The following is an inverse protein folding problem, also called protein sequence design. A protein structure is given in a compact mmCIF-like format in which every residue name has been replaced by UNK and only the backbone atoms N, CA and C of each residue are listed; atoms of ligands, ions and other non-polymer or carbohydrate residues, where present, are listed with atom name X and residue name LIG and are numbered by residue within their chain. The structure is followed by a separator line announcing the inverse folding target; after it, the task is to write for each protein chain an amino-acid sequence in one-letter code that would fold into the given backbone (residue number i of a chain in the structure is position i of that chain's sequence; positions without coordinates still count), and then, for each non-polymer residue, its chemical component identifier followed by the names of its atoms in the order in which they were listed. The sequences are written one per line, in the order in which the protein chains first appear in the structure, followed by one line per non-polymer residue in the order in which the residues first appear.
data_IF_843647127254
#
_entry.id   IF_843647127254
#
_cell.length_a   1.000
_cell.length_b   1.000
_cell.length_c   1.000
_cell.angle_alpha   90.00
_cell.angle_beta   90.00
_cell.angle_gamma   90.00
#
_symmetry.space_group_name_H-M   'P 1'
#
loop_
_entity.id
_entity.type
_entity.pdbx_description
1 polymer ?
#
# COMPACT_ATOMS: atom_id res chain seq x y z
N UNK A 1 -12.08 5.30 11.77
CA UNK A 1 -11.52 4.99 10.48
C UNK A 1 -10.29 6.09 10.35
N UNK A 2 -9.10 5.58 9.83
CA UNK A 2 -8.11 6.41 9.55
C UNK A 2 -8.24 7.35 8.55
N UNK A 3 -7.75 8.56 8.21
CA UNK A 3 -7.87 9.33 7.11
C UNK A 3 -7.10 9.08 6.23
N UNK A 4 -6.77 9.86 4.63
CA UNK A 4 -5.54 9.67 3.62
C UNK A 4 -4.51 9.96 4.51
N UNK A 5 -4.34 11.12 5.44
CA UNK A 5 -3.16 11.77 5.67
C UNK A 5 -2.69 10.53 6.48
N UNK A 6 -3.56 10.01 7.31
CA UNK A 6 -2.80 8.94 8.62
C UNK A 6 -2.26 7.64 7.64
N UNK A 7 -3.22 7.19 7.13
CA UNK A 7 -2.55 5.86 6.21
C UNK A 7 -1.21 6.56 5.28
N UNK A 8 -0.93 7.45 4.90
CA UNK A 8 0.14 7.86 3.81
C UNK A 8 0.88 8.29 5.15
N UNK A 9 0.97 8.42 5.74
CA UNK A 9 1.71 9.01 7.34
C UNK A 9 2.50 7.40 7.74
N UNK A 10 1.52 6.89 8.13
CA UNK A 10 1.99 5.74 8.45
C UNK A 10 2.67 5.13 7.31
N UNK A 11 2.55 4.80 6.12
CA UNK A 11 3.21 4.20 5.25
C UNK A 11 4.80 4.78 4.70
N UNK A 12 4.91 5.97 5.33
CA UNK A 12 5.85 6.76 4.91
C UNK A 12 6.78 6.12 6.28
N UNK A 13 5.91 6.25 6.98
CA UNK A 13 7.10 5.54 8.06
C UNK A 13 7.54 4.01 8.59
N UNK A 14 6.23 3.14 7.61
CA UNK A 14 6.67 1.84 7.34
C UNK A 14 6.93 0.80 6.32
N UNK A 15 7.38 1.77 5.52
CA UNK A 15 7.29 1.79 3.73
C UNK A 15 7.60 -0.01 3.29
N UNK A 16 8.36 -0.70 4.30
CA UNK A 16 8.38 -2.02 3.85
C UNK A 16 7.42 -3.51 4.34
N UNK A 17 7.08 -3.90 4.23
CA UNK A 17 6.21 -4.89 4.39
C UNK A 17 7.17 -6.21 5.33
N UNK A 18 6.62 -6.33 6.51
CA UNK A 18 7.52 -6.77 7.39
C UNK A 18 6.72 -7.62 8.24
N UNK A 19 6.97 -8.86 8.95
CA UNK A 19 5.94 -9.60 9.87
C UNK A 19 5.08 -8.48 10.85
N UNK A 20 6.14 -7.74 11.90
CA UNK A 20 5.69 -6.55 12.23
C UNK A 20 4.59 -5.45 11.89
N UNK A 21 4.58 -5.20 10.55
CA UNK A 21 3.94 -4.14 10.56
C UNK A 21 2.34 -4.46 10.01
N UNK A 22 2.15 -5.57 10.57
CA UNK A 22 0.65 -6.23 10.60
C UNK A 22 0.29 -5.58 11.99
N UNK A 23 1.17 -5.80 12.89
CA UNK A 23 0.90 -5.65 14.18
C UNK A 23 0.60 -4.30 14.56
N UNK A 24 1.83 -3.66 14.07
CA UNK A 24 1.99 -1.58 13.84
C UNK A 24 0.17 -1.57 13.55
N UNK A 25 -0.10 -1.84 12.46
CA UNK A 25 -1.42 -1.67 11.79
C UNK A 25 -2.36 -1.69 12.50
N UNK A 26 -2.43 -2.65 13.59
CA UNK A 26 -3.30 -3.19 14.86
C UNK A 26 -3.30 -1.96 15.68
N UNK A 27 -1.73 -1.91 16.01
CA UNK A 27 -1.87 -0.81 17.52
C UNK A 27 -1.76 0.19 17.07
N UNK A 28 -1.67 1.23 15.90
CA UNK A 28 -1.86 2.70 16.05
C UNK A 28 -2.95 2.84 15.13
N UNK A 29 -3.29 2.16 13.79
CA UNK A 29 -4.42 2.70 13.44
C UNK A 29 -5.96 1.78 13.77
N UNK A 30 -5.86 0.92 14.81
CA UNK A 30 -7.18 0.55 15.20
C UNK A 30 -7.70 -0.48 14.50
N UNK A 31 -7.31 -0.91 13.05
CA UNK A 31 -7.95 -1.41 12.07
C UNK A 31 -7.00 -2.81 11.56
N UNK A 32 -7.52 -3.51 10.73
CA UNK A 32 -7.66 -4.90 10.22
C UNK A 32 -6.46 -4.81 8.85
N UNK A 33 -5.16 -5.32 9.26
CA UNK A 33 -3.82 -5.12 8.17
C UNK A 33 -4.75 -5.23 6.73
N UNK A 34 -6.06 -6.07 6.37
CA UNK A 34 -6.21 -6.17 5.10
C UNK A 34 -7.38 -4.69 4.68
N UNK A 35 -7.72 -4.11 5.77
CA UNK A 35 -8.80 -2.62 5.43
C UNK A 35 -7.60 -1.72 5.23
N UNK A 36 -6.64 -2.17 5.92
CA UNK A 36 -5.16 -1.00 6.06
C UNK A 36 -4.68 -1.21 4.45
N UNK A 37 -4.54 -1.88 3.64
CA UNK A 37 -3.84 -1.91 2.08
C UNK A 37 -4.94 -1.87 1.12
N UNK A 38 -6.16 -1.85 1.51
CA UNK A 38 -7.21 -1.40 0.66
C UNK A 38 -7.37 -0.25 0.37
N UNK A 39 -7.04 0.61 1.86
CA UNK A 39 -7.86 2.51 1.68
C UNK A 39 -6.57 2.83 1.40
N UNK A 40 -5.32 2.39 1.71
CA UNK A 40 -4.06 3.03 1.18
C UNK A 40 -4.05 2.71 0.01
N UNK A 41 -4.45 2.09 -1.08
CA UNK A 41 -4.69 1.85 -2.52
C UNK A 41 -5.37 3.31 -2.68
N UNK A 42 -6.72 3.49 -1.92
CA UNK A 42 -7.05 4.02 -2.61
C UNK A 42 -7.14 5.39 -2.11
N UNK A 43 -6.16 5.52 -1.08
CA UNK A 43 -5.51 6.89 -0.58
C UNK A 43 -4.96 6.98 -1.88
N UNK A 44 -4.03 6.28 -1.92
CA UNK A 44 -3.41 6.44 -3.02
C UNK A 44 -3.17 6.81 -4.35
N UNK A 45 -4.79 6.76 -4.74
CA UNK A 45 -4.82 6.85 -6.14
C UNK A 45 -5.66 8.13 -5.82
N UNK A 46 -6.29 9.10 -5.22
CA UNK A 46 -6.99 10.15 -4.46
C UNK A 46 -6.27 11.08 -4.65
N UNK A 47 -7.03 12.30 -5.49
CA UNK A 47 -6.40 14.27 -5.33
C UNK A 47 -5.84 14.39 -4.09
N UNK A 48 -6.59 13.80 -3.03
CA UNK A 48 -6.21 14.38 -1.41
C UNK A 48 -5.20 13.51 -1.32
N UNK A 49 -4.73 12.55 -1.52
CA UNK A 49 -3.34 11.49 -1.36
C UNK A 49 -1.97 12.05 -2.09
N UNK A 50 -2.39 12.54 -3.21
CA UNK A 50 -1.32 13.02 -3.88
C UNK A 50 -1.19 14.72 -3.69
N UNK A 51 -1.92 15.59 -3.43
CA UNK A 51 -1.88 16.60 -2.75
C UNK A 51 -1.07 16.41 -1.37
N UNK A 52 -1.06 15.55 -0.50
CA UNK A 52 -0.59 15.80 0.83
C UNK A 52 0.81 15.31 0.69
N UNK A 53 0.92 13.77 0.08
CA UNK A 53 2.68 12.98 -0.35
C UNK A 53 2.58 12.38 -1.59
N UNK A 54 2.54 13.01 -2.31
CA UNK A 54 2.87 12.55 -3.65
C UNK A 54 3.75 11.03 -3.84
N UNK A 55 5.22 11.34 -2.96
CA UNK A 55 6.27 10.36 -3.27
C UNK A 55 5.40 8.91 -2.66
N UNK A 56 5.08 9.81 -1.53
CA UNK A 56 4.26 8.28 -1.31
C UNK A 56 3.06 7.42 -2.04
N UNK A 57 2.27 8.40 -2.38
CA UNK A 57 1.49 7.79 -3.08
C UNK A 57 1.76 7.17 -4.35
N UNK A 58 2.79 7.50 -5.22
CA UNK A 58 3.27 6.97 -6.37
C UNK A 58 4.24 5.83 -6.19
N UNK A 59 5.09 5.49 -5.23
CA UNK A 59 5.20 4.50 -4.49
C UNK A 59 4.78 3.36 -4.39
N UNK A 60 3.44 3.46 -3.91
CA UNK A 60 2.26 2.65 -3.77
C UNK A 60 1.79 2.16 -4.66
N UNK A 61 1.45 2.69 -5.46
CA UNK A 61 1.03 2.47 -6.88
C UNK A 61 2.27 1.41 -7.72
N UNK A 62 2.99 2.39 -8.01
CA UNK A 62 4.09 1.67 -8.60
C UNK A 62 4.42 0.35 -7.89
N UNK A 63 4.00 -0.20 -6.52
CA UNK A 63 4.55 -1.25 -5.89
C UNK A 63 3.14 -2.20 -6.21
N UNK A 64 1.88 -1.99 -6.61
CA UNK A 64 0.71 -2.86 -7.49
C UNK A 64 1.14 -3.20 -8.38
N UNK A 65 1.59 -2.06 -8.98
CA UNK A 65 2.18 -2.39 -10.74
C UNK A 65 2.54 -3.39 -10.73
N UNK A 66 4.26 -3.37 -10.19
CA UNK A 66 5.01 -4.57 -10.30
C UNK A 66 4.81 -5.46 -9.74
N UNK A 67 3.96 -6.09 -8.65
CA UNK A 67 3.05 -6.75 -8.12
C UNK A 67 2.19 -7.97 -9.19
N UNK A 68 1.31 -6.61 -9.80
CA UNK A 68 1.04 -7.32 -10.77
C UNK A 68 1.89 -8.31 -12.34
N UNK A 69 2.33 -7.07 -12.89
CA UNK A 69 3.63 -7.77 -13.40
C UNK A 69 4.49 -8.91 -13.32
N UNK A 70 5.17 -9.39 -12.10
CA UNK A 70 5.43 -10.38 -11.70
C UNK A 70 4.64 -11.55 -11.51
N UNK A 71 3.16 -11.41 -11.60
CA UNK A 71 2.45 -12.51 -11.28
C UNK A 71 1.68 -12.93 -12.76
N UNK A 72 1.89 -11.80 -13.71
CA UNK A 72 1.62 -12.14 -15.67
C UNK A 72 3.21 -12.89 -15.89
N UNK A 73 3.59 -12.43 -15.55
CA UNK A 73 5.19 -13.31 -15.96
C UNK A 73 5.43 -14.65 -15.80
N UNK A 74 5.08 -14.79 -14.37
CA UNK A 74 5.08 -16.15 -13.89
C UNK A 74 4.06 -16.90 -14.37
N UNK A 75 3.06 -16.58 -14.83
CA UNK A 75 1.87 -17.39 -15.44
C UNK A 75 2.25 -17.86 -17.44
N UNK A 76 3.38 -16.97 -17.76
CA UNK A 76 3.49 -17.06 -19.18
C UNK A 76 4.60 -17.85 -19.55
N UNK A 77 5.41 -18.84 -18.55
CA UNK A 77 5.86 -19.18 -18.45
C UNK A 77 6.30 -20.95 -18.86
N UNK A 78 5.36 -21.08 -18.37
CA UNK A 78 4.66 -22.63 -17.93
C UNK A 78 4.28 -23.59 -19.42
N UNK A 79 4.53 -23.55 -20.79
CA UNK A 79 4.60 -24.03 -21.51
C UNK A 79 5.26 -24.14 -22.70
N UNK A 80 7.01 -25.12 -22.66
CA UNK A 80 7.90 -25.89 -23.64
C UNK A 80 8.02 -27.13 -23.33
#
# INVERSE_FOLDING_TARGET
MPTVQDLLTFERHHPRATSGKNELIRNELGIAPAVYYRDLLRAAQSLEGWEYDTFTADRVIMRVKFARDRRATWLGSGRS
#
